data_IF_419587732329
#
_entry.id   IF_419587732329
#
_cell.length_a   1.000
_cell.length_b   1.000
_cell.length_c   1.000
_cell.angle_alpha   90.00
_cell.angle_beta   90.00
_cell.angle_gamma   90.00
#
_symmetry.space_group_name_H-M   'P 1'
#
loop_
_entity.id
_entity.type
_entity.pdbx_description
1 polymer ?
#
# COMPACT_ATOMS: atom_id res chain seq x y z
N UNK A 1 -12.20 8.77 -5.79
CA UNK A 1 -12.18 9.95 -6.80
C UNK A 1 -13.78 10.12 -7.19
N UNK A 2 -13.81 11.50 -7.38
CA UNK A 2 -15.31 12.09 -8.24
C UNK A 2 -15.28 11.26 -10.00
N UNK A 3 -16.20 10.41 -10.06
CA UNK A 3 -16.20 10.09 -11.55
C UNK A 3 -16.50 11.87 -12.37
N UNK A 4 -16.16 12.57 -12.94
CA UNK A 4 -16.59 14.16 -13.52
C UNK A 4 -17.25 12.82 -15.12
N UNK A 5 -18.31 13.51 -15.20
CA UNK A 5 -18.65 13.24 -16.72
C UNK A 5 -18.55 15.01 -17.09
N UNK A 6 -17.54 15.00 -18.51
CA UNK A 6 -17.58 15.80 -19.04
C UNK A 6 -18.68 16.81 -19.52
N UNK A 7 -19.70 17.28 -19.60
CA UNK A 7 -20.66 18.26 -20.60
C UNK A 7 -21.80 18.61 -19.22
N UNK A 8 -22.00 19.63 -19.71
CA UNK A 8 -23.57 20.15 -19.02
C UNK A 8 -23.59 20.36 -17.37
N UNK A 9 -23.28 21.44 -16.57
CA UNK A 9 -23.92 22.19 -15.67
C UNK A 9 -24.51 21.44 -14.02
N UNK A 10 -23.86 19.71 -14.17
CA UNK A 10 -24.01 19.05 -12.99
C UNK A 10 -22.64 18.27 -12.46
N UNK A 11 -21.99 18.99 -11.30
CA UNK A 11 -21.00 18.23 -10.49
C UNK A 11 -21.39 16.62 -10.80
N UNK A 12 -20.27 16.10 -10.95
CA UNK A 12 -20.20 14.22 -11.10
C UNK A 12 -21.31 14.03 -9.73
N UNK A 13 -22.49 13.26 -9.75
CA UNK A 13 -23.42 12.63 -9.09
C UNK A 13 -22.57 11.17 -8.36
N UNK A 14 -21.90 10.62 -8.67
CA UNK A 14 -20.84 9.41 -8.66
C UNK A 14 -19.48 9.81 -8.09
N UNK A 15 -19.88 8.95 -6.42
CA UNK A 15 -18.65 8.89 -5.18
C UNK A 15 -17.83 7.65 -5.39
N UNK A 16 -16.69 7.49 -5.33
CA UNK A 16 -15.97 6.43 -5.22
C UNK A 16 -15.54 6.41 -3.50
N UNK A 17 -15.18 5.31 -2.57
CA UNK A 17 -15.12 4.81 -1.33
C UNK A 17 -14.53 3.73 -1.16
N UNK A 18 -13.55 3.51 -0.40
CA UNK A 18 -12.83 2.39 0.41
C UNK A 18 -12.18 1.55 -0.84
N UNK A 19 -11.87 0.79 -1.24
CA UNK A 19 -11.12 0.18 -2.46
C UNK A 19 -11.57 0.53 -3.94
N UNK A 20 -12.71 1.07 -4.00
CA UNK A 20 -12.99 1.57 -5.57
C UNK A 20 -12.47 3.18 -5.65
N UNK A 21 -11.58 3.61 -4.22
CA UNK A 21 -11.40 4.63 -4.49
C UNK A 21 -9.64 4.46 -4.27
N UNK A 22 -8.94 4.02 -3.29
CA UNK A 22 -8.09 3.43 -3.19
C UNK A 22 -7.49 1.96 -2.79
N UNK A 23 -6.49 1.62 -2.40
CA UNK A 23 -5.82 -0.08 -2.66
C UNK A 23 -4.23 0.30 -1.65
N UNK A 24 -4.54 -0.89 -0.66
CA UNK A 24 -3.31 -0.87 -0.09
C UNK A 24 -2.66 -2.07 0.18
N UNK A 25 -1.12 -2.30 0.25
CA UNK A 25 -1.00 -3.53 1.18
C UNK A 25 -1.53 -3.85 2.59
N UNK A 26 -1.46 -4.80 3.12
CA UNK A 26 -2.45 -5.08 4.28
C UNK A 26 -1.71 -4.77 5.47
N UNK A 27 -0.52 -4.59 5.36
CA UNK A 27 0.71 -3.98 6.52
C UNK A 27 0.12 -2.94 7.17
N UNK A 28 -0.78 -2.51 8.21
CA UNK A 28 -1.28 -1.43 9.31
C UNK A 28 -2.98 -1.87 9.23
N UNK A 29 -3.38 -2.61 8.70
CA UNK A 29 -5.11 -2.42 8.67
C UNK A 29 -5.86 -1.39 8.18
N UNK A 30 -4.97 -0.32 7.32
CA UNK A 30 -5.51 1.18 6.99
C UNK A 30 -7.15 0.53 5.73
N UNK A 31 -7.07 -0.34 5.65
CA UNK A 31 -7.83 -0.84 4.10
C UNK A 31 -9.32 -0.56 4.64
N UNK A 32 -10.18 -1.33 5.39
CA UNK A 32 -11.45 -1.17 6.07
C UNK A 32 -11.85 -0.19 6.80
N UNK A 33 -10.58 0.66 7.77
CA UNK A 33 -10.66 1.76 8.58
C UNK A 33 -11.15 3.39 7.50
N UNK A 34 -9.93 2.80 6.35
CA UNK A 34 -9.92 4.66 5.88
C UNK A 34 -11.71 4.16 5.18
N UNK A 35 -12.01 3.18 4.53
CA UNK A 35 -13.30 3.04 3.60
C UNK A 35 -14.27 3.32 4.61
N UNK A 36 -14.28 2.76 5.82
CA UNK A 36 -15.64 3.20 6.99
C UNK A 36 -15.36 5.02 6.90
N UNK A 37 -14.19 5.54 6.97
CA UNK A 37 -13.84 7.03 7.51
C UNK A 37 -14.58 7.97 6.21
N UNK A 38 -14.20 7.32 5.02
CA UNK A 38 -14.80 8.03 3.79
C UNK A 38 -16.16 7.69 3.67
N UNK A 39 -16.79 6.42 3.76
CA UNK A 39 -18.36 6.58 3.88
C UNK A 39 -19.24 7.24 4.83
N UNK A 40 -18.92 7.57 6.65
CA UNK A 40 -18.69 8.56 7.37
C UNK A 40 -18.66 9.66 7.08
N UNK A 41 -17.65 10.42 6.05
CA UNK A 41 -17.81 11.23 5.90
C UNK A 41 -18.53 12.16 4.51
N UNK A 42 -18.64 11.10 3.91
CA UNK A 42 -19.97 11.19 2.59
C UNK A 42 -21.06 11.34 2.83
N UNK A 43 -21.78 10.39 3.82
CA UNK A 43 -23.45 10.25 4.05
C UNK A 43 -23.76 11.71 4.60
N UNK A 44 -22.92 12.11 5.85
CA UNK A 44 -23.56 13.52 6.38
C UNK A 44 -23.65 14.25 5.28
N UNK A 45 -22.72 14.99 4.07
CA UNK A 45 -22.43 15.97 3.09
C UNK A 45 -23.72 15.52 2.21
N UNK A 46 -23.77 14.75 2.07
CA UNK A 46 -25.10 13.98 0.99
C UNK A 46 -26.51 14.18 1.57
N UNK A 47 -26.19 13.31 2.86
CA UNK A 47 -27.95 13.82 3.82
C UNK A 47 -28.16 15.56 3.47
N UNK A 48 -27.15 16.61 3.93
CA UNK A 48 -27.04 18.14 3.99
C UNK A 48 -27.83 18.68 2.50
N UNK A 49 -27.00 18.02 1.38
CA UNK A 49 -27.63 18.93 -0.15
C UNK A 49 -29.11 17.80 -0.30
N UNK A 50 -29.09 16.86 0.38
CA UNK A 50 -30.42 16.08 -0.24
C UNK A 50 -31.37 16.59 0.05
N UNK A 51 -31.37 17.55 1.32
CA UNK A 51 -32.44 17.82 2.39
C UNK A 51 -32.38 20.15 1.76
N UNK A 52 -31.37 20.16 1.23
CA UNK A 52 -31.14 21.40 0.80
C UNK A 52 -31.05 22.38 1.71
N UNK A 53 -30.19 21.81 2.89
CA UNK A 53 -29.40 22.25 4.19
C UNK A 53 -28.13 22.97 3.85
N UNK A 54 -27.66 22.26 2.79
CA UNK A 54 -26.50 22.96 2.17
C UNK A 54 -26.34 22.96 0.84
N UNK A 55 -25.32 23.75 0.07
CA UNK A 55 -24.88 23.48 -1.43
C UNK A 55 -24.55 22.64 -2.09
N UNK A 56 -24.38 22.17 -2.96
CA UNK A 56 -24.11 20.88 -3.63
C UNK A 56 -22.71 21.11 -3.85
N UNK A 57 -22.07 21.99 -3.92
CA UNK A 57 -20.09 22.37 -3.63
C UNK A 57 -19.74 21.87 -1.96
N UNK A 58 -20.80 21.51 -1.08
CA UNK A 58 -20.07 20.89 -0.09
C UNK A 58 -19.47 19.44 -0.33
N UNK A 59 -20.22 18.82 -1.97
CA UNK A 59 -20.00 17.92 -2.18
C UNK A 59 -18.63 17.58 -2.73
N UNK A 60 -17.74 18.55 -3.15
CA UNK A 60 -16.57 18.58 -3.86
C UNK A 60 -15.88 18.29 -2.40
N UNK A 61 -15.63 18.88 -1.31
CA UNK A 61 -15.01 18.82 0.25
C UNK A 61 -14.62 17.74 0.13
N UNK A 62 -15.34 16.13 0.03
CA UNK A 62 -15.07 15.27 0.14
C UNK A 62 -14.10 14.44 -0.50
N UNK A 63 -13.76 14.72 -2.07
CA UNK A 63 -12.18 14.84 -2.30
C UNK A 63 -11.32 15.45 -1.65
N UNK A 64 -11.10 16.59 -1.44
CA UNK A 64 -10.53 17.03 -1.18
C UNK A 64 -9.67 17.21 0.07
N UNK A 65 -11.08 16.76 0.81
CA UNK A 65 -10.45 15.54 2.45
C UNK A 65 -9.66 14.59 2.60
N UNK A 66 -10.65 13.94 1.73
CA UNK A 66 -9.92 12.39 1.83
C UNK A 66 -9.04 11.32 0.99
N UNK A 67 -8.86 12.57 -0.33
CA UNK A 67 -7.33 12.20 -0.61
C UNK A 67 -6.30 12.10 -0.10
N UNK A 68 -6.07 13.14 0.50
CA UNK A 68 -5.15 13.04 1.25
C UNK A 68 -4.72 12.36 1.92
N UNK A 69 -5.53 11.77 3.03
CA UNK A 69 -5.41 10.43 3.96
C UNK A 69 -5.00 9.76 3.41
N UNK A 70 -6.12 9.39 2.14
CA UNK A 70 -5.43 7.80 0.84
C UNK A 70 -4.32 8.02 0.50
N UNK A 71 -3.78 8.68 0.04
CA UNK A 71 -2.33 9.03 -0.58
C UNK A 71 -1.42 8.81 1.02
N UNK A 72 -1.33 8.95 1.88
CA UNK A 72 -1.14 8.98 3.13
C UNK A 72 -0.71 7.44 3.71
N UNK A 73 -2.12 7.04 3.70
CA UNK A 73 -1.94 5.84 4.24
C UNK A 73 -1.49 4.26 2.90
N UNK A 74 -1.72 4.88 2.16
CA UNK A 74 -0.92 4.05 1.18
C UNK A 74 0.54 4.15 1.44
N UNK A 75 0.99 5.36 1.34
CA UNK A 75 2.40 5.62 1.56
C UNK A 75 3.08 4.75 2.92
N UNK A 76 2.45 4.79 3.96
CA UNK A 76 1.93 3.95 5.07
C UNK A 76 2.50 2.16 5.14
N UNK A 77 1.10 1.78 4.49
CA UNK A 77 1.23 0.91 4.17
C UNK A 77 2.18 0.02 3.71
N UNK A 78 2.87 0.45 2.15
CA UNK A 78 4.09 0.18 1.69
C UNK A 78 4.70 0.36 2.49
N UNK A 79 5.41 1.27 3.20
CA UNK A 79 6.57 1.12 4.12
C UNK A 79 6.12 0.21 5.56
N UNK A 80 5.78 -0.05 6.21
CA UNK A 80 5.05 -0.70 6.76
C UNK A 80 5.40 -2.64 6.42
N UNK A 81 5.04 -2.69 4.94
CA UNK A 81 4.70 -3.98 4.36
C UNK A 81 6.41 -4.10 3.91
N UNK A 82 6.94 -3.45 3.53
CA UNK A 82 9.06 -3.44 3.42
C UNK A 82 9.28 -3.20 4.08
N UNK A 83 9.08 -3.45 5.75
CA UNK A 83 9.36 -3.59 7.33
C UNK A 83 9.06 -5.02 7.71
N UNK A 84 7.66 -5.40 7.38
CA UNK A 84 7.50 -6.87 7.40
C UNK A 84 8.26 -7.89 6.97
N UNK A 85 8.48 -7.47 5.79
CA UNK A 85 9.93 -8.04 4.76
C UNK A 85 11.02 -8.09 4.88
N UNK A 86 11.47 -7.24 5.08
CA UNK A 86 12.91 -6.88 5.80
C UNK A 86 13.34 -8.13 7.43
N UNK A 87 12.28 -7.69 7.95
CA UNK A 87 12.35 -9.22 9.14
C UNK A 87 12.24 -10.69 8.84
N UNK A 88 11.55 -10.86 7.44
CA UNK A 88 11.29 -12.20 7.34
C UNK A 88 12.84 -12.10 6.45
N UNK A 89 13.54 -11.24 5.72
CA UNK A 89 14.89 -11.30 5.50
C UNK A 89 15.84 -11.58 5.87
N UNK A 90 16.03 -11.18 6.96
CA UNK A 90 17.01 -10.70 7.87
C UNK A 90 16.80 -12.48 8.94
N UNK A 91 15.64 -13.38 9.04
CA UNK A 91 15.38 -14.78 9.80
C UNK A 91 15.76 -15.89 8.05
N UNK A 92 16.07 -15.00 7.28
CA UNK A 92 16.34 -16.27 5.78
C UNK A 92 14.94 -16.78 5.49
N UNK A 93 14.01 -16.27 5.76
CA UNK A 93 12.43 -17.05 5.22
C UNK A 93 12.32 -16.29 3.89
N UNK A 94 12.59 -17.28 3.11
CA UNK A 94 11.48 -17.26 1.53
C UNK A 94 10.61 -17.05 1.36
N UNK A 95 9.71 -16.16 1.13
CA UNK A 95 8.02 -15.96 1.22
C UNK A 95 7.25 -16.80 0.21
N UNK A 96 8.22 -17.33 -0.65
CA UNK A 96 7.69 -18.70 -1.90
C UNK A 96 8.20 -19.82 -1.26
N UNK A 97 8.99 -20.27 -0.31
CA UNK A 97 9.30 -21.75 0.17
C UNK A 97 9.08 -21.37 1.36
N UNK A 98 7.45 -22.33 2.03
CA UNK A 98 7.29 -22.30 2.97
C UNK A 98 8.31 -23.03 4.07
N UNK A 99 9.15 -24.22 3.51
CA UNK A 99 10.43 -24.70 4.17
C UNK A 99 11.04 -23.81 4.98
N UNK A 100 11.34 -22.82 4.49
CA UNK A 100 12.37 -21.75 4.78
C UNK A 100 11.62 -21.56 6.75
N UNK A 101 10.68 -21.76 7.22
CA UNK A 101 10.53 -21.29 8.57
C UNK A 101 11.29 -22.11 9.41
N UNK A 102 11.79 -23.23 8.67
CA UNK A 102 13.04 -23.99 9.56
C UNK A 102 14.02 -22.86 10.16
N UNK A 103 14.39 -22.59 9.13
CA UNK A 103 15.77 -21.31 9.29
C UNK A 103 15.40 -20.29 10.17
N UNK A 104 14.00 -20.17 10.17
CA UNK A 104 13.52 -19.12 12.02
C UNK A 104 14.54 -19.94 12.77
N UNK A 105 14.12 -21.16 13.22
CA UNK A 105 14.27 -21.61 14.42
C UNK A 105 15.48 -22.18 14.58
N UNK A 106 16.29 -22.03 13.77
CA UNK A 106 17.75 -22.10 13.89
C UNK A 106 18.45 -21.08 14.29
N UNK A 107 18.16 -19.36 13.25
CA UNK A 107 18.42 -18.28 14.16
C UNK A 107 18.03 -18.10 14.96
N UNK A 108 16.71 -18.89 16.11
CA UNK A 108 16.46 -18.14 17.18
C UNK A 108 17.31 -19.11 18.39
N UNK A 109 17.37 -20.21 18.18
CA UNK A 109 18.56 -21.19 18.68
C UNK A 109 19.79 -20.82 18.91
N UNK A 110 20.25 -19.90 18.60
CA UNK A 110 21.30 -19.17 19.00
C UNK A 110 22.60 -19.70 18.13
N UNK A 111 22.64 -20.66 16.36
CA UNK A 111 23.18 -21.40 15.94
C UNK A 111 23.28 -21.20 14.75
N UNK A 112 24.45 -20.40 13.61
CA UNK A 112 24.48 -20.69 12.77
C UNK A 112 25.06 -18.82 12.27
N UNK A 113 26.33 -17.96 11.71
CA UNK A 113 26.31 -17.49 11.06
C UNK A 113 25.88 -17.29 9.55
N UNK A 114 25.39 -15.84 9.62
CA UNK A 114 24.80 -15.60 8.41
C UNK A 114 25.71 -15.06 7.35
N UNK A 115 26.00 -16.29 6.57
CA UNK A 115 26.85 -16.33 5.31
C UNK A 115 26.26 -15.19 4.14
N UNK A 116 26.66 -13.67 4.32
CA UNK A 116 25.98 -13.08 3.30
C UNK A 116 26.91 -13.60 1.86
N UNK A 117 25.35 -14.06 1.28
CA UNK A 117 25.70 -13.92 -0.03
C UNK A 117 25.68 -12.55 -1.34
N UNK A 118 27.11 -12.51 -1.31
CA UNK A 118 27.02 -11.29 -2.43
C UNK A 118 25.53 -11.31 -2.97
N UNK A 119 25.08 -10.22 -3.50
CA UNK A 119 24.32 -9.49 -4.03
C UNK A 119 25.02 -9.25 -5.04
N UNK A 120 24.79 -10.46 -6.43
CA UNK A 120 25.00 -10.09 -7.56
C UNK A 120 24.40 -8.96 -8.12
N UNK A 121 24.95 -7.49 -8.51
CA UNK A 121 24.85 -6.35 -8.80
C UNK A 121 24.45 -6.97 -10.74
N UNK A 122 23.06 -6.94 -10.86
CA UNK A 122 22.69 -6.77 -12.39
C UNK A 122 22.80 -5.49 -12.89
N UNK A 123 23.33 -5.22 -14.35
CA UNK A 123 23.80 -3.82 -14.83
C UNK A 123 21.94 -3.84 -15.29
N UNK A 124 21.72 -2.55 -15.81
CA UNK A 124 20.75 -1.66 -16.54
C UNK A 124 20.33 -2.46 -17.32
N UNK A 125 20.73 -3.86 -17.68
CA UNK A 125 19.86 -4.40 -18.98
C UNK A 125 20.21 -5.43 -18.59
N UNK A 126 19.84 -6.32 -17.31
CA UNK A 126 19.68 -7.72 -16.64
C UNK A 126 20.52 -8.86 -17.43
N UNK A 127 22.13 -8.05 -17.73
CA UNK A 127 22.66 -9.53 -17.50
C UNK A 127 23.85 -9.90 -16.37
N UNK A 128 24.03 -11.20 -16.11
CA UNK A 128 25.19 -11.02 -15.02
C UNK A 128 26.17 -11.35 -15.76
N UNK A 129 27.20 -10.74 -14.58
CA UNK A 129 28.74 -10.06 -14.85
C UNK A 129 29.35 -11.77 -14.12
N UNK A 130 29.62 -12.15 -15.14
CA UNK A 130 30.62 -13.65 -14.57
C UNK A 130 31.63 -13.19 -14.38
N UNK A 131 32.04 -13.28 -13.40
CA UNK A 131 33.43 -13.60 -12.48
C UNK A 131 34.37 -14.55 -13.04
N UNK A 132 35.14 -14.10 -13.66
CA UNK A 132 36.25 -15.30 -14.35
C UNK A 132 37.07 -15.53 -12.86
N UNK A 133 37.30 -16.40 -12.24
CA UNK A 133 38.34 -17.39 -11.92
C UNK A 133 39.60 -16.77 -12.70
N UNK A 134 40.72 -16.44 -11.96
CA UNK A 134 41.89 -16.39 -12.14
C UNK A 134 43.20 -16.84 -10.83
N UNK A 135 43.15 -18.11 -10.49
CA UNK A 135 44.07 -18.49 -9.53
C UNK A 135 45.55 -18.23 -10.07
N UNK A 136 46.05 -17.11 -9.21
CA UNK A 136 47.81 -17.04 -8.57
C UNK A 136 47.43 -16.69 -7.24
#
# INVERSE_FOLDING_TARGET
TLLRRNGGGGGGRVFLAGDAAHRFPPAGGLGMNTGIQDAHNLAWKLEAVLRGRSPVDLLETYERERRPVAVENTILSLRNFERVLSVAAALGVNSKDVSSLSTVNEVLAGGGGVSHGSATALDDRGGALLGGTLDL
#
